data_IF_816154499250
#
_entry.id   IF_816154499250
#
_cell.length_a   1.000
_cell.length_b   1.000
_cell.length_c   1.000
_cell.angle_alpha   90.00
_cell.angle_beta   90.00
_cell.angle_gamma   90.00
#
_symmetry.space_group_name_H-M   'P 1'
#
loop_
_entity.id
_entity.type
_entity.pdbx_description
1 polymer ?
#
# COMPACT_ATOMS: atom_id res chain seq x y z
N UNK A 1 33.76 -44.28 7.60
CA UNK A 1 32.67 -44.41 6.91
C UNK A 1 31.78 -43.47 7.40
N UNK A 2 31.44 -42.31 8.01
CA UNK A 2 30.53 -41.89 8.85
C UNK A 2 30.83 -40.09 8.12
N UNK A 3 31.23 -39.19 7.17
CA UNK A 3 31.83 -38.80 6.76
C UNK A 3 30.81 -38.37 5.62
N UNK A 4 30.54 -39.45 4.95
CA UNK A 4 29.90 -39.03 3.87
C UNK A 4 28.02 -39.39 3.88
N UNK A 5 27.80 -38.91 5.02
CA UNK A 5 26.11 -39.01 4.74
C UNK A 5 26.07 -37.53 5.45
N UNK A 6 27.23 -36.78 5.81
CA UNK A 6 27.19 -35.33 6.31
C UNK A 6 26.68 -34.17 5.26
N UNK A 7 27.11 -34.26 4.36
CA UNK A 7 27.52 -33.84 3.07
C UNK A 7 26.52 -34.29 2.04
N UNK A 8 25.45 -35.33 1.86
CA UNK A 8 24.54 -35.23 0.96
C UNK A 8 23.01 -34.42 2.04
N UNK A 9 23.03 -34.34 3.32
CA UNK A 9 21.96 -33.78 4.08
C UNK A 9 21.61 -32.56 3.58
N UNK A 10 23.28 -31.83 3.72
CA UNK A 10 23.11 -30.35 3.84
C UNK A 10 23.10 -29.60 2.00
N UNK A 11 23.36 -30.45 1.04
CA UNK A 11 22.77 -29.94 -0.66
C UNK A 11 21.25 -29.86 -0.67
N UNK A 12 20.25 -30.99 0.27
CA UNK A 12 19.23 -31.05 0.06
C UNK A 12 18.38 -29.91 0.62
N UNK A 13 18.36 -29.05 1.89
CA UNK A 13 18.00 -28.18 2.21
C UNK A 13 18.04 -26.74 1.56
N UNK A 14 19.19 -26.55 0.85
CA UNK A 14 19.72 -25.39 0.11
C UNK A 14 18.66 -25.25 -1.27
N UNK A 15 18.03 -26.43 -1.45
CA UNK A 15 17.31 -26.40 -2.82
C UNK A 15 16.07 -26.13 -2.23
N UNK A 16 15.54 -26.44 -0.76
CA UNK A 16 14.01 -26.55 -0.57
C UNK A 16 13.87 -24.85 -0.35
N UNK A 17 14.78 -23.89 0.05
CA UNK A 17 14.98 -22.77 0.21
C UNK A 17 15.10 -21.57 -0.30
N UNK A 18 14.99 -21.83 -1.70
CA UNK A 18 14.72 -20.84 -3.22
C UNK A 18 12.96 -21.35 -3.60
N UNK A 19 12.39 -21.53 -3.10
CA UNK A 19 10.60 -21.52 -3.14
C UNK A 19 9.87 -20.70 -2.63
N UNK A 20 10.49 -19.87 -1.26
CA UNK A 20 10.17 -18.69 -0.93
C UNK A 20 10.08 -17.62 -1.97
N UNK A 21 8.94 -17.62 -2.89
CA UNK A 21 7.87 -16.18 -3.29
C UNK A 21 6.88 -15.60 -2.59
N UNK A 22 7.89 -14.72 -1.37
CA UNK A 22 6.91 -13.85 -0.62
C UNK A 22 5.97 -12.93 -1.99
N UNK A 23 5.10 -13.79 -1.82
CA UNK A 23 4.37 -12.36 -3.29
C UNK A 23 4.07 -11.07 -2.16
N UNK A 24 4.75 -10.00 -2.79
CA UNK A 24 4.43 -8.96 -2.39
C UNK A 24 3.26 -8.50 -2.81
N UNK A 25 1.85 -8.49 -2.10
CA UNK A 25 0.88 -7.97 -2.10
C UNK A 25 1.32 -6.36 -2.31
N UNK A 26 0.95 -6.21 -3.62
CA UNK A 26 1.26 -4.90 -4.00
C UNK A 26 0.05 -4.06 -3.65
N UNK A 27 -0.04 -3.32 -2.61
CA UNK A 27 -0.89 -2.67 -1.79
C UNK A 27 -1.48 -1.24 -3.30
N UNK A 28 -2.04 -1.74 -3.85
CA UNK A 28 -2.64 -1.06 -4.54
C UNK A 28 -3.35 0.29 -3.73
N UNK A 29 -2.94 1.76 -4.18
CA UNK A 29 -3.78 2.47 -2.93
C UNK A 29 -4.73 2.45 -3.35
N UNK A 30 -5.69 2.46 -2.23
CA UNK A 30 -7.20 3.04 -2.25
C UNK A 30 -7.39 4.11 -1.88
N UNK A 31 -7.90 5.10 -2.37
CA UNK A 31 -8.58 6.60 -2.20
C UNK A 31 -9.40 6.29 -0.91
N UNK A 32 -9.44 6.69 0.33
CA UNK A 32 -10.68 7.14 1.33
C UNK A 32 -11.03 8.28 1.73
N UNK A 33 -12.08 8.44 1.52
CA UNK A 33 -12.87 9.55 2.11
C UNK A 33 -12.50 9.88 3.49
N UNK A 34 -12.11 10.42 4.06
CA UNK A 34 -12.02 10.68 5.54
C UNK A 34 -13.15 12.01 5.69
N UNK A 35 -13.83 11.66 7.03
CA UNK A 35 -14.43 13.14 7.57
C UNK A 35 -13.89 14.40 8.27
N UNK A 36 -14.25 14.88 9.22
CA UNK A 36 -13.58 16.53 9.44
C UNK A 36 -12.51 16.29 9.69
N UNK A 37 -11.51 17.41 10.04
CA UNK A 37 -10.18 17.57 10.89
C UNK A 37 -9.35 18.50 9.61
N UNK A 38 -7.70 18.30 10.00
CA UNK A 38 -6.98 18.86 10.13
C UNK A 38 -6.40 18.94 8.34
N UNK A 39 -6.34 19.75 7.96
CA UNK A 39 -5.40 19.55 6.62
C UNK A 39 -4.56 20.68 6.12
N UNK A 40 -3.34 21.31 6.04
CA UNK A 40 -2.46 22.27 5.66
C UNK A 40 -3.08 23.48 6.85
N UNK A 41 -3.04 23.23 7.80
CA UNK A 41 -3.51 23.60 8.96
C UNK A 41 -4.73 24.48 8.92
N UNK A 42 -5.56 24.12 8.24
CA UNK A 42 -6.70 24.48 8.52
C UNK A 42 -7.93 23.57 8.83
N UNK A 43 -8.83 23.32 9.74
CA UNK A 43 -9.69 22.45 9.77
C UNK A 43 -10.50 22.48 8.45
N UNK A 44 -10.97 21.29 8.05
CA UNK A 44 -11.82 21.23 7.14
C UNK A 44 -12.86 19.93 6.90
N UNK A 45 -13.72 19.81 6.36
CA UNK A 45 -14.99 18.67 6.87
C UNK A 45 -14.84 17.74 6.11
N UNK A 46 -13.74 17.63 4.64
CA UNK A 46 -14.04 16.13 4.12
C UNK A 46 -12.38 16.46 3.76
N UNK A 47 -11.72 15.08 3.77
CA UNK A 47 -10.10 14.92 3.26
C UNK A 47 -10.23 13.67 2.78
N UNK A 48 -9.29 13.36 1.65
CA UNK A 48 -9.10 12.53 1.06
C UNK A 48 -7.46 11.85 1.53
N UNK A 49 -7.53 10.50 1.54
CA UNK A 49 -6.52 10.18 2.00
C UNK A 49 -6.10 8.97 0.76
N UNK A 50 -4.43 8.59 0.33
CA UNK A 50 -4.06 8.02 -0.26
C UNK A 50 -3.02 7.15 0.38
N UNK A 51 -3.78 5.52 0.81
CA UNK A 51 -3.21 5.11 1.74
C UNK A 51 -3.69 5.83 3.19
N UNK A 52 -2.31 5.94 3.64
CA UNK A 52 -1.76 6.45 5.35
C UNK A 52 -1.91 8.00 5.13
N UNK A 53 -1.98 8.47 4.10
CA UNK A 53 -1.53 9.96 3.85
C UNK A 53 -2.79 10.75 3.23
N UNK A 54 -3.28 11.84 4.10
CA UNK A 54 -4.10 12.55 3.33
C UNK A 54 -3.62 13.60 2.62
N UNK A 55 -4.00 13.85 1.29
CA UNK A 55 -3.45 14.74 0.44
C UNK A 55 -3.83 15.36 -0.10
N UNK A 56 -5.15 15.71 0.58
CA UNK A 56 -6.23 17.04 0.36
C UNK A 56 -7.39 17.05 1.01
N UNK A 57 -7.63 18.44 1.24
CA UNK A 57 -8.79 18.80 2.55
C UNK A 57 -9.90 19.69 1.73
N UNK A 58 -11.30 19.91 2.06
CA UNK A 58 -11.78 20.72 1.83
C UNK A 58 -13.43 20.82 2.35
N UNK A 59 -14.15 21.81 2.41
CA UNK A 59 -15.50 22.12 3.04
C UNK A 59 -16.52 21.67 1.71
N UNK A 60 -16.12 21.64 0.88
CA UNK A 60 -17.07 21.56 -0.51
C UNK A 60 -16.97 20.19 -0.60
N UNK A 61 -18.04 19.11 -1.24
CA UNK A 61 -18.26 18.32 -1.61
C UNK A 61 -17.83 18.17 -3.15
N UNK A 62 -18.30 18.96 -3.75
CA UNK A 62 -18.01 19.54 -5.58
C UNK A 62 -16.54 19.29 -5.60
N UNK A 63 -15.26 20.19 -4.89
CA UNK A 63 -14.25 19.90 -4.61
C UNK A 63 -13.29 18.89 -4.42
N UNK A 64 -13.88 17.90 -3.30
CA UNK A 64 -13.63 16.40 -3.16
C UNK A 64 -13.54 15.81 -4.26
N UNK A 65 -14.71 15.94 -5.07
CA UNK A 65 -15.56 15.13 -6.14
C UNK A 65 -14.69 15.17 -7.39
N UNK A 66 -14.28 16.46 -7.67
CA UNK A 66 -13.15 16.87 -8.40
C UNK A 66 -11.94 16.35 -8.43
N UNK A 67 -11.23 16.35 -7.34
CA UNK A 67 -9.79 15.93 -6.80
C UNK A 67 -9.95 14.34 -6.80
N UNK A 68 -10.98 13.48 -6.21
CA UNK A 68 -11.24 12.45 -6.58
C UNK A 68 -10.88 11.87 -7.88
N UNK A 69 -11.49 13.07 -8.78
CA UNK A 69 -11.49 12.85 -10.20
C UNK A 69 -10.11 12.77 -10.98
N UNK A 70 -9.52 13.73 -10.62
CA UNK A 70 -7.93 14.34 -10.37
C UNK A 70 -7.12 12.91 -10.44
N UNK A 71 -7.32 12.84 -8.89
CA UNK A 71 -6.87 11.02 -8.73
C UNK A 71 -7.16 9.83 -9.25
N UNK A 72 -8.01 9.88 -9.89
CA UNK A 72 -8.38 8.68 -10.25
C UNK A 72 -8.03 8.61 -11.58
N UNK A 73 -8.08 9.61 -12.37
CA UNK A 73 -6.91 9.91 -13.74
C UNK A 73 -5.99 9.50 -13.59
N UNK A 74 -5.21 9.77 -12.70
CA UNK A 74 -3.33 9.34 -12.34
C UNK A 74 -3.10 8.06 -12.35
N UNK A 75 -4.68 6.88 -11.91
CA UNK A 75 -4.81 5.70 -11.28
C UNK A 75 -3.64 5.51 -9.85
N UNK A 76 -3.81 6.78 -9.13
CA UNK A 76 -4.18 6.86 -7.67
C UNK A 76 -4.77 6.13 -6.99
N UNK A 77 -6.53 6.73 -7.36
CA UNK A 77 -7.65 5.87 -6.79
C UNK A 77 -8.63 5.15 -7.51
N UNK A 78 -8.88 4.49 -7.25
CA UNK A 78 -10.20 3.19 -8.58
C UNK A 78 -11.20 2.69 -7.50
#
# INVERSE_FOLDING_TARGET
MRILLAIGTTLILSFLASWSSAATMEVKPSCLLSSEGIFDGAWVKHRISVGDQVVYGADDLEAISAELGTLRSQGLCR
#
